data_IF_952513092489
#
_entry.id   IF_952513092489
#
_cell.length_a   1.000
_cell.length_b   1.000
_cell.length_c   1.000
_cell.angle_alpha   90.00
_cell.angle_beta   90.00
_cell.angle_gamma   90.00
#
_symmetry.space_group_name_H-M   'P 1'
#
loop_
_entity.id
_entity.type
_entity.pdbx_description
1 polymer ?
#
# COMPACT_ATOMS: atom_id res chain seq x y z
N UNK A 1 17.19 49.93 -0.49
CA UNK A 1 18.75 48.67 -0.83
C UNK A 1 18.19 47.49 0.34
N UNK A 2 17.87 48.03 1.52
CA UNK A 2 17.25 47.23 2.58
C UNK A 2 16.47 46.49 2.88
N UNK A 3 15.20 47.45 2.05
CA UNK A 3 13.45 46.42 1.94
C UNK A 3 14.20 45.61 0.98
N UNK A 4 14.73 45.39 -0.23
CA UNK A 4 14.72 44.63 -1.07
C UNK A 4 16.04 43.38 -0.41
N UNK A 5 16.59 43.39 0.18
CA UNK A 5 17.40 42.44 0.94
C UNK A 5 16.49 41.17 1.61
N UNK A 6 15.89 42.30 2.69
CA UNK A 6 14.49 41.40 3.32
C UNK A 6 13.71 40.58 2.28
N UNK A 7 13.27 40.98 1.45
CA UNK A 7 12.17 40.81 0.78
C UNK A 7 12.52 39.57 0.04
N UNK A 8 13.65 40.02 -0.43
CA UNK A 8 14.48 39.12 -1.76
C UNK A 8 14.75 37.47 -0.54
N UNK A 9 15.58 37.68 1.07
CA UNK A 9 15.20 36.75 1.56
C UNK A 9 14.11 35.64 2.12
N UNK A 10 13.17 36.44 1.99
CA UNK A 10 11.86 35.83 2.69
C UNK A 10 11.40 34.95 1.32
N UNK A 11 11.62 35.83 0.25
CA UNK A 11 11.04 35.29 -1.45
C UNK A 11 11.64 33.70 -1.45
N UNK A 12 13.11 34.13 -1.02
CA UNK A 12 13.79 32.91 -1.24
C UNK A 12 13.42 31.93 0.26
N UNK A 13 13.50 31.78 1.22
CA UNK A 13 13.11 31.04 2.21
C UNK A 13 11.61 30.27 1.66
N UNK A 14 10.54 31.08 1.41
CA UNK A 14 9.30 30.64 0.85
C UNK A 14 9.38 29.45 0.07
N UNK A 15 10.32 29.76 -1.52
CA UNK A 15 10.76 28.88 -2.42
C UNK A 15 11.74 27.72 -1.95
N UNK A 16 12.20 27.56 -0.89
CA UNK A 16 12.83 26.76 -0.21
C UNK A 16 11.67 25.81 0.83
N UNK A 17 10.88 26.19 0.70
CA UNK A 17 10.16 25.05 1.55
C UNK A 17 9.11 25.00 0.64
N UNK A 18 8.75 25.10 -0.59
CA UNK A 18 7.75 24.71 -1.58
C UNK A 18 8.89 23.33 -2.31
N UNK A 19 9.79 23.38 -2.15
CA UNK A 19 10.65 22.10 -2.65
C UNK A 19 11.08 20.61 -1.71
N UNK A 20 10.39 21.01 -0.68
CA UNK A 20 10.01 19.31 0.09
C UNK A 20 8.88 18.94 0.01
N UNK A 21 7.88 19.16 -0.51
CA UNK A 21 7.05 18.11 -0.83
C UNK A 21 6.97 17.12 -1.87
N UNK A 22 8.09 16.43 -2.35
CA UNK A 22 8.45 15.22 -3.17
C UNK A 22 8.02 14.05 -1.96
N UNK A 23 6.56 13.93 -2.50
CA UNK A 23 5.93 12.97 -2.13
C UNK A 23 6.17 11.64 -2.99
N UNK A 24 7.33 11.15 -2.93
CA UNK A 24 7.90 9.95 -3.72
C UNK A 24 7.21 8.61 -2.78
N UNK A 25 5.39 9.24 -2.38
CA UNK A 25 4.56 8.08 -2.32
C UNK A 25 4.29 7.14 -3.58
N UNK A 26 4.84 6.22 -3.71
CA UNK A 26 4.00 5.43 -4.96
C UNK A 26 3.21 4.21 -3.97
N UNK A 27 1.92 4.98 -3.60
CA UNK A 27 0.75 4.93 -2.91
C UNK A 27 -0.39 5.41 -3.95
N UNK A 28 -0.14 5.42 -4.94
CA UNK A 28 -1.65 5.36 -5.86
C UNK A 28 -1.53 4.19 -6.53
N UNK A 29 -2.27 2.84 -5.14
CA UNK A 29 -2.54 2.22 -5.55
C UNK A 29 -4.01 2.37 -6.10
N UNK A 30 -4.68 2.57 -6.65
CA UNK A 30 -5.76 2.34 -7.21
C UNK A 30 -6.30 0.84 -7.02
N UNK A 31 -7.72 0.94 -6.82
CA UNK A 31 -8.18 -0.29 -5.73
C UNK A 31 -7.92 -1.01 -7.30
N UNK A 32 -7.17 -2.21 -7.33
CA UNK A 32 -6.96 -3.00 -8.48
C UNK A 32 -8.79 -3.44 -8.46
N UNK A 33 -9.33 -3.20 -9.88
CA UNK A 33 -10.65 -3.98 -9.85
C UNK A 33 -11.06 -5.24 -9.34
N UNK A 34 -9.42 -6.37 -9.78
CA UNK A 34 -9.14 -7.08 -9.05
C UNK A 34 -7.74 -7.74 -9.49
N UNK A 35 -7.01 -8.97 -8.78
CA UNK A 35 -5.69 -9.03 -8.79
C UNK A 35 -5.89 -9.63 -10.61
N UNK A 36 -4.89 -9.30 -11.74
CA UNK A 36 -4.61 -10.15 -12.84
C UNK A 36 -3.27 -10.98 -12.33
N UNK A 37 -2.39 -10.74 -11.42
CA UNK A 37 -1.50 -11.51 -11.09
C UNK A 37 -0.89 -12.13 -9.89
N UNK A 38 -0.62 -13.12 -9.31
CA UNK A 38 -0.24 -13.24 -7.91
C UNK A 38 0.98 -13.43 -7.68
N UNK A 39 1.66 -13.45 -6.39
CA UNK A 39 2.44 -13.83 -6.03
C UNK A 39 2.55 -15.00 -4.68
N UNK A 40 3.71 -15.66 -4.39
CA UNK A 40 4.12 -16.62 -3.92
C UNK A 40 4.93 -16.42 -2.65
N UNK A 41 5.86 -15.03 -2.73
CA UNK A 41 6.44 -14.96 -1.55
C UNK A 41 5.99 -14.12 -0.49
N UNK A 42 6.06 -14.40 0.92
CA UNK A 42 5.43 -13.69 1.94
C UNK A 42 5.55 -12.07 2.47
N UNK A 43 4.86 -11.48 2.87
CA UNK A 43 4.80 -10.35 3.09
C UNK A 43 5.23 -9.94 4.74
N UNK A 44 6.11 -8.86 4.38
CA UNK A 44 6.43 -8.66 6.26
C UNK A 44 5.55 -7.64 6.54
N UNK A 45 4.52 -7.23 5.84
CA UNK A 45 3.50 -6.26 6.46
C UNK A 45 2.28 -7.00 7.08
N UNK A 46 1.99 -6.16 8.36
CA UNK A 46 1.08 -6.75 9.11
C UNK A 46 -0.22 -6.52 8.14
N UNK A 47 -0.86 -7.88 8.06
CA UNK A 47 -2.09 -8.25 7.48
C UNK A 47 -3.24 -8.02 8.50
N UNK A 48 -4.26 -7.41 7.81
CA UNK A 48 -5.36 -6.97 8.57
C UNK A 48 -6.55 -7.15 7.92
N UNK A 49 -6.64 -7.38 6.57
CA UNK A 49 -7.78 -8.30 6.07
C UNK A 49 -7.73 -9.54 5.03
N UNK A 50 -8.29 -10.84 4.81
CA UNK A 50 -8.40 -10.92 3.33
C UNK A 50 -9.86 -11.08 2.93
N UNK A 51 -9.51 -11.39 1.23
CA UNK A 51 -10.84 -11.84 0.90
C UNK A 51 -9.94 -12.92 -0.67
N UNK A 52 -11.18 -13.95 -0.55
CA UNK A 52 -10.96 -14.81 -1.77
C UNK A 52 -11.61 -14.03 -2.83
N UNK A 53 -10.56 -13.73 -3.90
CA UNK A 53 -11.32 -13.32 -5.34
C UNK A 53 -11.17 -14.71 -6.34
N UNK A 54 -12.41 -15.09 -6.93
CA UNK A 54 -12.15 -16.21 -7.92
C UNK A 54 -11.61 -15.59 -9.66
N UNK A 55 -11.63 -16.25 -10.32
CA UNK A 55 -11.35 -16.18 -11.47
C UNK A 55 -12.12 -15.69 -12.37
N UNK A 56 -11.85 -14.81 -12.91
CA UNK A 56 -12.75 -13.70 -13.78
C UNK A 56 -12.03 -13.04 -14.70
N UNK A 57 -12.13 -13.67 -16.00
CA UNK A 57 -11.05 -12.82 -16.97
C UNK A 57 -11.08 -11.21 -17.04
N UNK A 58 -10.41 -10.24 -17.08
CA UNK A 58 -8.97 -10.57 -16.94
C UNK A 58 -8.44 -11.02 -15.58
N UNK A 59 -9.51 -11.25 -14.69
CA UNK A 59 -8.58 -11.44 -13.11
C UNK A 59 -8.49 -13.09 -12.79
N UNK A 60 -7.55 -13.23 -11.96
CA UNK A 60 -7.08 -14.63 -12.12
C UNK A 60 -7.90 -15.32 -10.41
N UNK A 61 -7.54 -16.57 -10.02
CA UNK A 61 -7.85 -16.82 -8.94
C UNK A 61 -6.33 -16.49 -7.77
N UNK A 62 -7.19 -15.69 -6.47
CA UNK A 62 -6.00 -14.99 -5.84
C UNK A 62 -6.42 -14.98 -4.09
N UNK A 63 -6.06 -14.72 -3.57
CA UNK A 63 -6.04 -14.05 -2.24
C UNK A 63 -5.45 -13.15 -1.81
N UNK A 64 -6.48 -11.66 -2.03
CA UNK A 64 -6.49 -10.51 -1.91
C UNK A 64 -5.95 -9.96 -0.33
N UNK A 65 -5.02 -9.61 0.04
CA UNK A 65 -4.56 -9.72 1.62
C UNK A 65 -4.54 -8.12 1.78
N UNK A 66 -5.34 -7.27 2.49
CA UNK A 66 -5.42 -6.21 2.73
C UNK A 66 -4.11 -5.60 3.63
N UNK A 67 -3.15 -5.46 4.02
CA UNK A 67 -1.93 -4.89 4.65
C UNK A 67 -2.03 -3.44 5.15
N UNK A 68 -1.21 -3.19 5.81
CA UNK A 68 -0.87 -1.55 6.84
C UNK A 68 -0.41 -0.70 5.30
N UNK A 69 0.21 -1.41 4.14
CA UNK A 69 0.84 -0.75 3.06
C UNK A 69 0.33 -0.72 1.45
N UNK A 70 -0.99 -1.11 2.13
CA UNK A 70 -1.90 -1.70 0.94
C UNK A 70 -2.80 -3.15 0.39
N UNK A 71 -2.75 -2.96 -0.72
CA UNK A 71 -3.26 -4.47 -0.86
C UNK A 71 -2.58 -5.62 -2.31
N UNK A 72 -2.03 -6.66 -1.24
CA UNK A 72 -0.75 -7.82 -2.02
C UNK A 72 -1.92 -8.61 -2.46
N UNK A 73 -1.92 -9.26 -3.78
CA UNK A 73 -2.49 -10.47 -4.48
C UNK A 73 -1.73 -11.94 -4.02
N UNK A 74 -2.27 -12.91 -3.17
CA UNK A 74 -0.90 -14.23 -3.15
C UNK A 74 -1.74 -15.31 -3.65
N UNK A 75 -1.13 -15.97 -4.42
CA UNK A 75 -1.37 -17.44 -4.88
C UNK A 75 -2.10 -17.98 -3.73
N UNK A 76 -3.21 -18.83 -4.08
CA UNK A 76 -4.00 -19.49 -2.86
C UNK A 76 -3.24 -20.52 -2.38
N UNK A 77 -2.43 -21.31 -3.18
CA UNK A 77 -1.41 -22.84 -2.82
C UNK A 77 0.26 -22.13 -2.12
N UNK A 78 0.38 -20.73 -2.29
CA UNK A 78 1.34 -20.52 -1.53
C UNK A 78 1.55 -20.75 -0.31
N UNK A 79 2.40 -21.64 0.33
CA UNK A 79 3.12 -22.41 2.04
C UNK A 79 2.59 -21.36 2.90
N UNK A 80 2.77 -20.41 3.12
CA UNK A 80 2.39 -19.53 4.01
C UNK A 80 0.83 -19.15 4.33
N UNK A 81 0.39 -19.24 3.31
CA UNK A 81 -1.64 -18.18 3.14
C UNK A 81 -2.37 -18.54 3.88
N UNK A 82 -2.00 -19.98 4.50
CA UNK A 82 -2.70 -20.42 5.38
C UNK A 82 -2.76 -20.38 6.55
N UNK A 83 -1.33 -20.28 6.78
CA UNK A 83 -0.93 -19.92 8.29
C UNK A 83 -1.62 -18.24 8.54
N UNK A 84 -1.39 -17.51 7.36
CA UNK A 84 -1.82 -15.63 7.44
C UNK A 84 -3.09 -16.32 7.59
N UNK A 85 -3.60 -16.56 6.64
CA UNK A 85 -5.71 -16.47 7.12
C UNK A 85 -5.98 -16.71 8.44
N UNK A 86 -5.28 -18.17 8.94
CA UNK A 86 -5.38 -18.26 10.53
C UNK A 86 -5.28 -17.22 11.14
N UNK A 87 -4.16 -16.41 11.10
CA UNK A 87 -3.50 -15.23 12.56
C UNK A 87 -4.82 -14.33 12.20
N UNK A 88 -5.23 -14.16 11.14
CA UNK A 88 -6.23 -12.90 10.42
C UNK A 88 -7.46 -13.35 11.75
N UNK A 89 -8.14 -14.52 11.25
CA UNK A 89 -9.33 -15.34 12.09
C UNK A 89 -9.34 -15.16 13.30
N UNK A 90 -7.90 -15.69 13.88
CA UNK A 90 -7.37 -15.29 15.49
C UNK A 90 -8.01 -14.17 16.11
N UNK A 91 -7.27 -13.09 15.14
CA UNK A 91 -7.23 -11.53 15.84
C UNK A 91 -8.63 -11.17 15.59
N UNK A 92 -9.82 -11.78 14.88
CA UNK A 92 -10.98 -10.98 14.75
C UNK A 92 -11.71 -11.86 15.38
N UNK A 93 -11.45 -12.63 16.38
CA UNK A 93 -12.22 -13.20 17.17
C UNK A 93 -11.74 -13.25 19.07
N UNK A 94 -10.52 -12.57 19.02
CA UNK A 94 -10.23 -11.40 20.45
C UNK A 94 -11.77 -10.64 20.93
N UNK A 95 -11.91 -10.77 21.98
CA UNK A 95 -12.97 -9.69 22.21
C UNK A 95 -12.51 -8.65 22.47
#
# INVERSE_FOLDING_TARGET
>A
MQLYQRAMLSVLAVFAIMLTFTSTGLANAKPLSCCKSVSTMTFEEPILRYTFQKANPPCVNAIVFETSKGVQCSAPNAPWVRKAIKKVRMAKQQP
#
